data_IF_153585487314
#
_entry.id   IF_153585487314
#
_cell.length_a   1.000
_cell.length_b   1.000
_cell.length_c   1.000
_cell.angle_alpha   90.00
_cell.angle_beta   90.00
_cell.angle_gamma   90.00
#
_symmetry.space_group_name_H-M   'P 1'
#
loop_
_entity.id
_entity.type
_entity.pdbx_description
1 polymer ?
#
# COMPACT_ATOMS: atom_id res chain seq x y z
N UNK A 1 6.11 8.79 -14.69
CA UNK A 1 6.57 8.39 -13.60
C UNK A 1 5.71 9.31 -12.48
N UNK A 2 4.83 8.58 -11.44
CA UNK A 2 4.07 8.90 -10.45
C UNK A 2 5.36 9.04 -8.99
N UNK A 3 5.40 10.18 -8.94
CA UNK A 3 6.55 10.51 -7.63
C UNK A 3 6.06 10.35 -6.47
N UNK A 4 5.48 9.34 -5.68
CA UNK A 4 4.90 8.78 -4.29
C UNK A 4 6.18 9.02 -3.21
N UNK A 5 6.02 9.64 -2.13
CA UNK A 5 6.81 9.77 -1.19
C UNK A 5 6.50 9.17 -0.15
N UNK A 6 6.75 8.10 0.40
CA UNK A 6 6.83 7.05 1.92
C UNK A 6 7.37 7.56 3.14
N UNK A 7 7.00 7.89 3.90
CA UNK A 7 7.65 8.26 5.16
C UNK A 7 7.23 7.47 6.22
N UNK A 8 7.90 7.19 7.09
CA UNK A 8 7.66 6.33 8.31
C UNK A 8 7.54 8.24 9.12
N UNK A 9 6.42 8.08 9.88
CA UNK A 9 6.14 8.63 10.94
C UNK A 9 5.53 8.18 12.29
N UNK A 10 5.09 8.98 13.50
CA UNK A 10 4.67 8.22 14.83
C UNK A 10 3.40 9.09 15.12
N UNK A 11 2.52 8.20 15.04
CA UNK A 11 1.18 9.19 15.80
C UNK A 11 1.16 9.50 17.20
N UNK A 12 1.18 10.67 17.45
CA UNK A 12 1.69 11.50 18.29
C UNK A 12 1.18 11.22 19.97
N UNK A 13 -0.68 10.71 19.62
CA UNK A 13 -1.58 10.19 20.86
C UNK A 13 -1.00 9.06 20.91
N UNK A 14 -1.20 7.83 20.13
CA UNK A 14 -1.05 6.60 20.52
C UNK A 14 0.46 6.34 20.55
N UNK A 15 1.29 6.65 20.15
CA UNK A 15 2.50 6.41 19.59
C UNK A 15 2.81 5.31 18.75
N UNK A 16 2.22 5.08 18.19
CA UNK A 16 1.97 3.93 17.05
C UNK A 16 2.83 4.40 15.84
N UNK A 17 3.70 3.51 15.45
CA UNK A 17 4.46 4.15 13.33
C UNK A 17 3.45 3.42 12.72
N UNK A 18 3.67 4.45 11.90
CA UNK A 18 2.98 4.49 10.46
C UNK A 18 3.59 4.82 9.63
N UNK A 19 3.38 4.71 8.37
CA UNK A 19 3.75 4.63 6.99
C UNK A 19 2.75 5.88 6.61
N UNK A 20 3.29 7.12 6.07
CA UNK A 20 2.57 8.61 5.27
C UNK A 20 2.86 8.43 3.89
N UNK A 21 2.31 7.76 2.83
CA UNK A 21 2.28 8.04 1.36
C UNK A 21 1.80 9.22 0.89
N UNK A 22 2.79 10.15 0.27
CA UNK A 22 2.55 11.67 0.18
C UNK A 22 2.18 11.72 -1.55
N UNK A 23 0.66 11.69 -1.89
CA UNK A 23 0.76 12.12 -3.49
C UNK A 23 0.08 13.43 -4.05
N UNK A 24 0.84 13.63 -5.01
CA UNK A 24 0.43 14.92 -5.74
C UNK A 24 -0.67 14.48 -6.23
N UNK A 25 -1.86 16.30 -5.79
CA UNK A 25 -3.11 16.18 -6.42
C UNK A 25 -2.88 16.12 -7.66
N UNK A 26 -3.29 15.69 -8.29
CA UNK A 26 -4.28 15.89 -9.73
C UNK A 26 -5.50 15.03 -9.99
N UNK A 27 -5.49 15.67 -11.27
CA UNK A 27 -7.27 15.83 -11.54
C UNK A 27 -7.94 14.07 -11.71
N UNK A 28 -6.85 13.03 -11.34
CA UNK A 28 -7.32 11.36 -11.41
C UNK A 28 -7.67 11.16 -9.85
N UNK A 29 -6.82 11.29 -9.39
CA UNK A 29 -6.72 10.61 -7.70
C UNK A 29 -8.11 11.41 -7.06
N UNK A 30 -8.89 12.43 -7.44
CA UNK A 30 -9.97 12.92 -6.50
C UNK A 30 -10.93 11.90 -7.02
N UNK A 31 -11.03 11.35 -8.10
CA UNK A 31 -12.44 9.78 -8.00
C UNK A 31 -11.75 8.37 -7.25
N UNK A 32 -10.82 8.34 -6.79
CA UNK A 32 -10.17 7.17 -6.27
C UNK A 32 -10.63 7.15 -4.29
N UNK A 33 -10.46 8.80 -3.77
CA UNK A 33 -10.27 8.93 -2.75
C UNK A 33 -11.87 9.37 -2.38
N UNK A 34 -12.61 9.49 -2.60
CA UNK A 34 -14.07 9.92 -2.45
C UNK A 34 -14.76 8.25 -2.26
N UNK A 35 -14.29 7.07 -2.62
CA UNK A 35 -14.76 6.40 -2.24
C UNK A 35 -15.03 5.64 -1.17
N UNK A 36 -15.95 5.49 0.52
CA UNK A 36 -15.22 5.14 1.41
C UNK A 36 -14.92 4.06 1.71
N UNK A 37 -15.37 3.08 0.86
CA UNK A 37 -15.05 1.32 0.93
C UNK A 37 -13.08 1.44 0.64
N UNK A 38 -12.94 2.57 0.65
CA UNK A 38 -11.29 2.14 0.67
C UNK A 38 -10.41 2.46 2.43
N UNK A 39 -11.16 3.18 2.81
CA UNK A 39 -10.84 3.23 4.35
C UNK A 39 -11.55 2.12 4.84
N UNK A 40 -12.24 1.20 4.57
CA UNK A 40 -12.99 -0.17 5.37
C UNK A 40 -12.56 -1.09 5.33
N UNK A 41 -11.17 -1.51 4.23
CA UNK A 41 -10.90 -2.81 4.05
C UNK A 41 -10.04 -3.24 5.43
N UNK A 42 -10.13 -4.42 5.69
CA UNK A 42 -9.91 -5.52 6.77
C UNK A 42 -9.76 -6.64 6.49
N UNK A 43 -8.35 -6.87 5.92
CA UNK A 43 -7.90 -8.02 5.04
C UNK A 43 -6.66 -7.96 5.78
N UNK A 44 -5.74 -9.22 6.05
CA UNK A 44 -4.60 -9.76 6.58
C UNK A 44 -3.94 -9.28 5.41
N UNK A 45 -4.01 -9.61 4.19
CA UNK A 45 -3.11 -9.52 3.04
C UNK A 45 -3.02 -7.81 2.34
N UNK A 46 -4.38 -6.94 3.18
CA UNK A 46 -4.09 -5.41 2.69
C UNK A 46 -3.80 -4.87 4.05
N UNK A 47 -2.76 -3.60 3.19
CA UNK A 47 -1.94 -2.87 4.24
C UNK A 47 -3.36 -1.81 4.30
N UNK A 48 -3.66 -2.02 6.22
CA UNK A 48 -4.77 -0.79 6.65
C UNK A 48 -4.99 0.78 6.12
N UNK A 49 -5.96 1.44 5.52
CA UNK A 49 -5.69 2.45 5.78
C UNK A 49 -6.18 3.06 6.77
N UNK A 50 -5.65 3.77 7.58
CA UNK A 50 -5.93 4.39 8.90
C UNK A 50 -7.04 5.85 8.33
N UNK A 51 -6.01 6.56 7.55
CA UNK A 51 -6.65 8.28 7.83
C UNK A 51 -6.46 8.66 6.02
N UNK A 52 -6.77 9.59 5.40
CA UNK A 52 -6.62 10.13 4.41
C UNK A 52 -7.00 11.75 5.13
N UNK A 53 -5.59 12.06 4.70
CA UNK A 53 -5.17 13.57 4.96
C UNK A 53 -4.75 14.70 3.82
N UNK A 54 -6.25 15.37 3.31
CA UNK A 54 -5.98 16.45 2.20
C UNK A 54 -5.37 17.98 2.54
N UNK A 55 -4.12 18.22 1.46
CA UNK A 55 -4.18 19.37 1.46
C UNK A 55 -4.22 20.12 0.16
N UNK A 56 -3.82 21.37 0.03
CA UNK A 56 -3.74 22.03 -1.22
C UNK A 56 -3.50 21.47 -2.83
N UNK A 57 -2.54 20.76 -2.24
CA UNK A 57 -1.28 20.05 -3.01
C UNK A 57 -1.26 18.72 -3.27
N UNK A 58 -1.52 17.92 -1.79
CA UNK A 58 -0.94 16.64 -1.55
C UNK A 58 -2.33 15.96 -1.28
N UNK A 59 -2.47 14.50 -1.20
CA UNK A 59 -2.70 13.80 -0.27
C UNK A 59 -2.03 12.76 0.41
N UNK A 60 -2.33 12.76 1.80
CA UNK A 60 -1.58 12.01 2.48
C UNK A 60 -2.52 10.97 3.05
N UNK A 61 -1.79 9.41 2.57
CA UNK A 61 -2.70 8.66 3.12
C UNK A 61 -1.63 7.73 4.39
N UNK A 62 -2.13 7.99 5.35
CA UNK A 62 -1.97 7.29 6.55
C UNK A 62 -1.87 5.89 6.73
N UNK A 63 -1.30 4.71 6.91
CA UNK A 63 -1.30 3.39 7.10
C UNK A 63 -0.35 2.94 7.95
N UNK A 64 -0.92 1.28 7.91
CA UNK A 64 0.54 0.68 8.72
C UNK A 64 1.47 0.08 7.72
N UNK A 65 2.61 0.81 8.75
CA UNK A 65 4.19 0.64 8.21
C UNK A 65 4.82 -1.09 7.83
N UNK A 66 4.40 -1.38 6.32
CA UNK A 66 4.81 -2.50 6.01
C UNK A 66 6.59 -2.47 5.70
N UNK A 67 7.55 -2.85 6.52
CA UNK A 67 8.93 -2.96 6.82
C UNK A 67 9.28 -4.01 5.55
N UNK A 68 8.77 -4.69 5.08
CA UNK A 68 8.71 -6.33 4.48
C UNK A 68 9.65 -5.59 2.63
N UNK A 69 9.51 -4.26 2.63
CA UNK A 69 10.01 -3.64 1.48
C UNK A 69 8.90 -3.78 0.36
N UNK A 70 9.56 -3.22 -1.32
CA UNK A 70 8.82 -3.45 -2.20
C UNK A 70 8.59 -4.33 -3.10
N UNK A 71 7.44 -5.24 -3.94
CA UNK A 71 7.03 -6.28 -4.35
C UNK A 71 8.17 -6.52 -5.43
N UNK A 72 8.41 -5.28 -5.90
CA UNK A 72 9.73 -5.50 -6.79
C UNK A 72 11.25 -6.30 -6.68
N UNK A 73 11.41 -5.94 -5.49
CA UNK A 73 12.53 -6.07 -4.66
C UNK A 73 12.70 -7.77 -4.35
N UNK A 74 11.36 -8.23 -4.67
CA UNK A 74 11.15 -9.98 -4.26
C UNK A 74 11.09 -10.14 -5.29
N UNK A 75 10.76 -9.75 -6.99
CA UNK A 75 10.99 -10.30 -8.08
C UNK A 75 12.07 -10.30 -9.00
N UNK A 76 12.76 -11.20 -8.91
CA UNK A 76 14.13 -11.01 -9.75
C UNK A 76 14.16 -10.94 -10.72
N UNK A 77 15.45 -10.24 -11.16
CA UNK A 77 15.49 -9.23 -12.84
C UNK A 77 15.70 -10.90 -13.43
N UNK A 78 16.62 -11.60 -13.28
CA UNK A 78 16.80 -12.62 -14.13
C UNK A 78 16.41 -14.11 -13.91
N UNK A 79 15.67 -14.83 -15.50
CA UNK A 79 14.86 -15.87 -15.32
C UNK A 79 15.73 -17.15 -14.25
N UNK A 80 15.38 -17.92 -13.21
CA UNK A 80 15.91 -18.77 -12.25
C UNK A 80 14.63 -20.28 -11.99
N UNK A 81 14.02 -20.69 -12.46
CA UNK A 81 12.33 -20.94 -12.53
C UNK A 81 12.60 -22.02 -11.56
N UNK A 82 13.32 -22.35 -10.08
CA UNK A 82 13.16 -23.82 -9.78
C UNK A 82 13.08 -23.78 -7.98
N UNK A 83 14.23 -22.43 -7.58
CA UNK A 83 13.81 -21.87 -6.28
C UNK A 83 12.82 -20.60 -6.19
N UNK A 84 12.62 -19.84 -7.71
CA UNK A 84 11.79 -19.07 -7.56
C UNK A 84 9.74 -19.56 -7.97
N UNK A 85 9.95 -20.35 -8.13
CA UNK A 85 7.82 -20.83 -8.26
C UNK A 85 7.72 -21.25 -6.88
N UNK A 86 8.06 -21.68 -5.77
CA UNK A 86 7.62 -21.50 -4.42
C UNK A 86 7.14 -20.30 -4.02
N UNK A 87 8.33 -19.38 -4.22
CA UNK A 87 8.23 -17.89 -3.69
C UNK A 87 7.00 -17.12 -4.33
N UNK A 88 6.97 -17.04 -5.35
CA UNK A 88 6.10 -16.88 -6.76
C UNK A 88 4.60 -17.34 -6.03
N UNK A 89 4.59 -18.47 -5.60
CA UNK A 89 3.36 -19.54 -5.21
C UNK A 89 2.67 -18.99 -3.75
N UNK A 90 3.91 -18.80 -3.22
CA UNK A 90 3.34 -17.90 -1.41
C UNK A 90 2.86 -16.65 -1.78
N UNK A 91 3.32 -15.86 -2.68
CA UNK A 91 2.60 -14.90 -3.21
C UNK A 91 1.60 -14.43 -3.61
N UNK A 92 1.28 -15.05 -5.15
CA UNK A 92 0.04 -15.48 -5.49
C UNK A 92 -0.93 -15.67 -4.24
N UNK A 93 -0.58 -16.85 -3.31
CA UNK A 93 -1.63 -17.45 -2.54
C UNK A 93 -2.21 -15.86 -1.35
N UNK A 94 -1.10 -14.78 -1.55
CA UNK A 94 -1.77 -13.76 -0.55
C UNK A 94 -2.28 -12.53 -1.18
N UNK A 95 -1.89 -12.52 -2.48
CA UNK A 95 -2.46 -11.49 -3.55
C UNK A 95 -4.08 -11.81 -4.11
N UNK A 96 -3.98 -12.98 -4.58
CA UNK A 96 -5.42 -13.19 -4.86
C UNK A 96 -6.43 -13.49 -3.99
N UNK A 97 -6.63 -14.04 -2.49
CA UNK A 97 -7.53 -13.17 -1.82
C UNK A 97 -7.47 -11.68 -1.49
N UNK A 98 -6.85 -11.62 -1.07
CA UNK A 98 -6.58 -9.58 -1.14
C UNK A 98 -7.40 -8.78 -2.51
N UNK A 99 -7.00 -9.14 -3.57
CA UNK A 99 -7.64 -8.69 -4.80
C UNK A 99 -9.21 -8.89 -5.18
N UNK A 100 -9.10 -10.68 -4.82
CA UNK A 100 -10.86 -10.49 -4.69
C UNK A 100 -12.16 -10.21 -3.61
N UNK A 101 -11.00 -9.61 -2.56
CA UNK A 101 -11.94 -9.25 -1.23
C UNK A 101 -12.12 -7.74 -1.61
N UNK A 102 -11.37 -6.85 -2.09
CA UNK A 102 -10.90 -5.42 -2.78
C UNK A 102 -12.65 -5.37 -4.07
N UNK A 103 -12.66 -6.59 -4.95
CA UNK A 103 -13.21 -6.61 -6.12
C UNK A 103 -15.06 -6.64 -5.76
#
# INVERSE_FOLDING_TARGET
MGFTQLKLARHLLTGTEVGVKLLVKVASNFFFLSEPDMVILDHPNVIPLFQVIETIDYIHLIMEHAGGGQLRGLIPETDGMQKEEEALFRLFRQILPAVQYCH
#
